data_IF_475854397438
#
_entry.id   IF_475854397438
#
_cell.length_a   1.000
_cell.length_b   1.000
_cell.length_c   1.000
_cell.angle_alpha   90.00
_cell.angle_beta   90.00
_cell.angle_gamma   90.00
#
_symmetry.space_group_name_H-M   'P 1'
#
loop_
_entity.id
_entity.type
_entity.pdbx_description
1 polymer ?
#
# COMPACT_ATOMS: atom_id res chain seq x y z
N UNK A 1 -4.89 -14.19 0.85
CA UNK A 1 -5.44 -13.22 2.17
C UNK A 1 -4.98 -13.86 3.16
N UNK A 2 -4.18 -12.55 3.99
CA UNK A 2 -3.56 -12.48 5.56
C UNK A 2 -4.79 -12.48 6.59
N UNK A 3 -4.41 -12.88 7.27
CA UNK A 3 -5.57 -13.38 8.47
C UNK A 3 -5.10 -12.78 10.12
N UNK A 4 -5.92 -12.61 11.04
CA UNK A 4 -5.61 -12.14 12.36
C UNK A 4 -4.76 -12.62 12.57
N UNK A 5 -4.76 -14.27 13.15
CA UNK A 5 -3.78 -15.07 13.20
C UNK A 5 -2.40 -14.84 12.86
N UNK A 6 -2.12 -14.29 11.74
CA UNK A 6 -1.05 -14.15 10.99
C UNK A 6 0.00 -12.87 11.35
N UNK A 7 -1.13 -12.21 11.72
CA UNK A 7 -0.21 -10.63 12.32
C UNK A 7 -0.01 -10.71 13.71
N UNK A 8 1.91 -10.09 14.54
CA UNK A 8 1.82 -9.83 15.30
C UNK A 8 1.44 -9.01 15.87
N UNK A 9 0.55 -8.94 17.32
CA UNK A 9 -0.21 -7.78 18.20
C UNK A 9 0.62 -6.73 18.10
N UNK A 10 -0.23 -5.72 17.52
CA UNK A 10 0.24 -4.10 17.57
C UNK A 10 1.41 -3.77 16.84
N UNK A 11 1.18 -4.55 15.56
CA UNK A 11 1.92 -4.45 13.96
C UNK A 11 1.25 -3.63 13.21
N UNK A 12 2.09 -2.91 12.46
CA UNK A 12 1.77 -1.73 11.56
C UNK A 12 1.75 -3.03 10.39
N UNK A 13 -0.05 -2.83 9.46
CA UNK A 13 0.07 -4.12 8.27
C UNK A 13 0.02 -2.96 7.22
N UNK A 14 0.40 -2.92 6.07
CA UNK A 14 0.37 -2.41 4.95
C UNK A 14 -0.94 -3.58 4.05
N UNK A 15 -2.23 -3.01 3.38
CA UNK A 15 -2.25 -3.70 1.88
C UNK A 15 -2.15 -3.14 0.64
N UNK A 16 -1.15 -3.60 0.11
CA UNK A 16 -0.78 -3.61 -0.84
C UNK A 16 -1.37 -4.19 -1.84
N UNK A 17 -1.79 -5.97 -1.91
CA UNK A 17 -2.17 -6.26 -2.57
C UNK A 17 -3.54 -6.46 -2.91
N UNK A 18 -4.20 -6.71 -3.84
CA UNK A 18 -5.52 -6.02 -4.78
C UNK A 18 -6.01 -7.31 -5.67
N UNK A 19 -6.94 -7.60 -5.23
CA UNK A 19 -7.58 -8.51 -6.45
C UNK A 19 -8.94 -8.15 -6.51
N UNK A 20 -9.64 -8.66 -7.58
CA UNK A 20 -11.24 -8.06 -8.16
C UNK A 20 -11.97 -9.80 -7.99
N UNK A 21 -13.34 -9.09 -7.30
CA UNK A 21 -14.23 -10.33 -7.88
C UNK A 21 -15.39 -9.80 -8.34
N UNK A 22 -15.23 -10.11 -9.93
CA UNK A 22 -15.95 -8.61 -10.87
C UNK A 22 -15.65 -7.82 -11.05
N UNK A 23 -16.39 -7.09 -10.35
CA UNK A 23 -16.67 -4.88 -10.30
C UNK A 23 -16.03 -4.56 -8.78
N UNK A 24 -16.15 -5.79 -7.99
CA UNK A 24 -15.72 -5.04 -6.61
C UNK A 24 -13.69 -5.51 -6.26
N UNK A 25 -13.66 -4.20 -5.61
CA UNK A 25 -12.15 -4.48 -5.06
C UNK A 25 -12.05 -5.54 -4.07
N UNK A 26 -11.20 -6.42 -4.10
CA UNK A 26 -10.64 -7.08 -2.39
C UNK A 26 -9.19 -6.68 -2.35
N UNK A 27 -9.43 -6.53 -0.62
CA UNK A 27 -7.82 -6.38 -0.19
C UNK A 27 -7.35 -7.51 -0.48
N UNK A 28 -5.97 -7.96 -0.09
CA UNK A 28 -5.10 -8.94 0.42
C UNK A 28 -4.90 -9.36 2.10
N UNK A 29 -5.70 -8.41 2.61
CA UNK A 29 -5.42 -8.44 3.87
C UNK A 29 -7.22 -8.35 4.33
N UNK A 30 -7.67 -9.44 5.61
CA UNK A 30 -8.83 -9.41 6.18
C UNK A 30 -9.02 -8.56 6.98
N UNK A 31 -10.70 -7.66 7.30
CA UNK A 31 -10.92 -6.76 8.02
C UNK A 31 -10.69 -6.79 9.16
N UNK A 32 -10.80 -8.16 9.78
CA UNK A 32 -10.44 -8.43 11.20
C UNK A 32 -8.96 -7.97 11.59
N UNK A 33 -8.24 -8.11 10.96
CA UNK A 33 -6.92 -7.66 11.26
C UNK A 33 -6.67 -6.57 12.05
N UNK A 34 -7.45 -5.44 11.96
CA UNK A 34 -7.68 -4.26 12.66
C UNK A 34 -7.65 -4.59 13.81
N UNK A 35 -8.44 -5.57 14.40
CA UNK A 35 -8.23 -6.27 15.91
C UNK A 35 -7.20 -6.52 16.68
N UNK A 36 -5.98 -6.79 15.68
CA UNK A 36 -4.26 -7.21 16.29
C UNK A 36 -3.70 -6.26 15.94
N UNK A 37 -3.41 -5.89 14.87
CA UNK A 37 -2.44 -4.85 14.02
C UNK A 37 -2.73 -3.21 14.88
N UNK A 38 -1.39 -2.77 15.56
CA UNK A 38 -1.40 -1.34 16.06
C UNK A 38 -1.86 -0.46 15.27
N UNK A 39 -2.04 -0.79 13.40
CA UNK A 39 -2.22 0.34 13.01
C UNK A 39 -2.76 -0.37 11.51
N UNK A 40 -3.49 -0.35 10.80
CA UNK A 40 -3.86 -1.11 9.19
C UNK A 40 -3.75 0.00 8.38
N UNK A 41 -3.35 0.17 7.47
CA UNK A 41 -3.51 0.72 5.67
C UNK A 41 -5.05 1.46 5.53
N UNK A 42 -5.55 2.46 5.31
CA UNK A 42 -6.73 2.34 4.37
C UNK A 42 -6.64 1.39 3.20
N UNK A 43 -7.50 1.14 2.77
CA UNK A 43 -8.23 0.06 1.53
C UNK A 43 -8.43 0.99 0.56
N UNK A 44 -8.80 1.97 0.49
CA UNK A 44 -8.87 3.07 -0.56
C UNK A 44 -8.15 4.48 0.19
N UNK A 45 -7.37 5.26 -0.91
CA UNK A 45 -6.82 5.94 -0.13
C UNK A 45 -5.13 5.53 0.25
N UNK A 46 -4.59 4.38 0.55
CA UNK A 46 -3.34 4.21 0.79
C UNK A 46 -2.30 3.89 -0.29
N UNK A 47 -1.88 3.02 -0.35
CA UNK A 47 -1.11 2.06 -1.02
C UNK A 47 -0.98 2.85 -2.75
N UNK A 48 -2.46 2.90 -3.51
CA UNK A 48 -2.43 3.22 -4.61
C UNK A 48 -2.23 4.51 -5.08
N UNK A 49 -2.57 5.23 -4.59
CA UNK A 49 -2.17 6.51 -4.35
C UNK A 49 -0.77 7.41 -4.12
N UNK A 50 -0.42 6.81 -3.24
CA UNK A 50 1.74 6.71 -2.88
C UNK A 50 1.96 5.67 -3.99
N UNK A 51 1.70 4.71 -4.55
CA UNK A 51 2.30 4.10 -5.58
C UNK A 51 2.47 5.36 -7.26
N UNK A 52 1.34 6.12 -7.64
CA UNK A 52 1.09 6.61 -8.81
C UNK A 52 1.93 8.28 -7.96
N UNK A 53 1.99 8.43 -6.67
CA UNK A 53 2.30 9.84 -6.55
C UNK A 53 4.30 9.29 -6.49
N UNK A 54 4.80 8.32 -6.28
CA UNK A 54 5.94 8.45 -6.00
C UNK A 54 6.55 7.37 -7.34
N UNK A 55 5.82 7.17 -8.41
CA UNK A 55 6.25 7.10 -9.79
C UNK A 55 6.72 8.28 -10.35
N UNK A 56 5.59 9.89 -10.66
CA UNK A 56 5.65 10.72 -10.79
C UNK A 56 7.17 11.17 -10.27
N UNK A 57 7.07 11.57 -8.84
CA UNK A 57 8.49 11.72 -7.80
C UNK A 57 10.06 11.29 -8.60
N UNK A 58 9.62 9.66 -8.50
CA UNK A 58 10.92 9.03 -9.50
C UNK A 58 11.39 9.46 -10.80
N UNK A 59 10.04 9.98 -11.56
CA UNK A 59 10.54 10.31 -13.25
C UNK A 59 10.53 11.62 -12.83
N UNK A 60 10.41 12.54 -12.15
CA UNK A 60 11.46 13.78 -11.87
C UNK A 60 12.94 14.27 -11.22
N UNK A 61 12.74 13.24 -9.92
CA UNK A 61 14.15 12.88 -10.21
C UNK A 61 14.96 12.44 -10.86
N UNK A 62 14.76 11.09 -11.89
CA UNK A 62 15.68 10.81 -13.11
C UNK A 62 15.86 12.02 -13.83
N UNK A 63 14.75 12.67 -14.28
CA UNK A 63 14.75 13.56 -15.27
C UNK A 63 15.81 15.20 -14.65
N UNK A 64 15.70 15.70 -13.34
CA UNK A 64 16.58 16.30 -12.72
C UNK A 64 18.22 15.75 -12.65
N UNK A 65 18.24 14.93 -12.39
CA UNK A 65 19.90 13.67 -12.80
C UNK A 65 20.14 14.04 -14.17
N UNK A 66 19.49 13.95 -15.31
CA UNK A 66 19.97 14.30 -16.46
C UNK A 66 20.39 16.06 -16.67
N UNK A 67 20.25 16.58 -16.02
CA UNK A 67 20.35 17.97 -16.37
C UNK A 67 21.06 18.82 -15.65
N UNK A 68 21.69 17.74 -14.43
CA UNK A 68 22.51 18.05 -13.18
C UNK A 68 23.91 17.90 -13.89
N UNK A 69 24.48 17.89 -14.46
CA UNK A 69 25.77 18.44 -15.73
C UNK A 69 26.28 19.30 -15.16
N UNK A 70 26.57 19.77 -13.66
CA UNK A 70 27.55 20.51 -12.90
C UNK A 70 27.69 20.53 -11.62
#
# INVERSE_FOLDING_TARGET
MIKADMVKPGSAVVAAGVSFEGKKLLSDVADEVIKVAGWLSPRIGGVGPMTRAFLMANTVQAAEKTVDIF
#
